data_IF_866641845636
#
_entry.id   IF_866641845636
#
_cell.length_a   1.000
_cell.length_b   1.000
_cell.length_c   1.000
_cell.angle_alpha   90.00
_cell.angle_beta   90.00
_cell.angle_gamma   90.00
#
_symmetry.space_group_name_H-M   'P 1'
#
loop_
_entity.id
_entity.type
_entity.pdbx_description
1 polymer ?
#
# COMPACT_ATOMS: atom_id res chain seq x y z
N UNK A 1 -12.09 32.89 0.18
CA UNK A 1 -10.79 32.41 1.16
C UNK A 1 -10.82 31.41 0.93
N UNK A 2 -10.45 30.34 0.30
CA UNK A 2 -10.60 28.77 0.31
C UNK A 2 -9.13 28.05 1.55
N UNK A 3 -10.04 27.51 2.15
CA UNK A 3 -9.33 26.80 3.57
C UNK A 3 -8.12 26.82 2.79
N UNK A 4 -7.26 25.81 4.10
CA UNK A 4 -6.10 25.28 3.89
C UNK A 4 -6.15 23.91 3.59
N UNK A 5 -5.60 23.77 2.53
CA UNK A 5 -5.75 22.56 1.78
C UNK A 5 -4.46 21.70 3.25
N UNK A 6 -5.29 21.08 3.90
CA UNK A 6 -4.77 20.48 4.70
C UNK A 6 -3.85 20.13 4.57
N UNK A 7 -2.12 19.98 4.96
CA UNK A 7 -1.07 19.37 4.66
C UNK A 7 -0.95 17.41 4.31
N UNK A 8 -2.45 17.28 5.01
CA UNK A 8 -2.33 15.95 5.56
C UNK A 8 -3.41 15.11 4.31
N UNK A 9 -4.06 16.04 3.56
CA UNK A 9 -5.27 15.79 2.80
C UNK A 9 -3.89 15.72 1.46
N UNK A 10 -3.30 16.28 1.22
CA UNK A 10 -2.26 16.32 -0.18
C UNK A 10 -1.50 15.27 0.61
N UNK A 11 -0.96 14.93 1.25
CA UNK A 11 -0.22 13.53 1.56
C UNK A 11 -1.01 12.80 1.57
N UNK A 12 -2.10 12.49 1.97
CA UNK A 12 -3.27 10.80 1.65
C UNK A 12 -3.55 11.06 0.17
N UNK A 13 -3.43 12.25 -0.75
CA UNK A 13 -3.18 12.09 -2.14
C UNK A 13 -2.29 11.75 -2.72
N UNK A 14 -1.38 11.92 -2.40
CA UNK A 14 0.47 11.07 -2.71
C UNK A 14 0.15 10.06 -2.51
N UNK A 15 0.12 9.64 -1.56
CA UNK A 15 -0.35 7.59 -1.31
C UNK A 15 -1.32 7.44 -1.97
N UNK A 16 -2.12 7.74 -2.31
CA UNK A 16 -3.77 7.51 -3.03
C UNK A 16 -2.78 7.01 -4.29
N UNK A 17 -2.90 7.75 -4.94
CA UNK A 17 -1.82 8.03 -6.11
C UNK A 17 -0.80 6.71 -6.72
N UNK A 18 -0.07 6.97 -5.27
CA UNK A 18 1.58 5.58 -5.87
C UNK A 18 0.64 4.55 -5.77
N UNK A 19 -0.41 4.41 -4.54
CA UNK A 19 -1.26 2.86 -4.36
C UNK A 19 -1.89 2.39 -5.80
N UNK A 20 -2.79 3.49 -6.21
CA UNK A 20 -3.85 3.71 -7.40
C UNK A 20 -2.66 3.16 -8.82
N UNK A 21 -1.48 3.42 -8.80
CA UNK A 21 -0.80 3.66 -9.92
C UNK A 21 -0.04 2.07 -9.81
N UNK A 22 0.27 1.91 -8.83
CA UNK A 22 1.07 0.07 -8.22
C UNK A 22 -0.34 -0.85 -8.78
N UNK A 23 -1.58 -0.77 -7.84
CA UNK A 23 -2.05 -1.38 -8.11
C UNK A 23 -3.21 -1.28 -10.21
N UNK A 24 -2.43 -0.99 -11.07
CA UNK A 24 -2.81 -0.80 -12.06
C UNK A 24 -1.48 -1.37 -12.74
N UNK A 25 -0.63 -1.69 -12.23
CA UNK A 25 0.90 -1.98 -13.34
C UNK A 25 0.69 -3.72 -13.06
N UNK A 26 1.15 -4.24 -14.44
CA UNK A 26 0.89 -5.33 -15.08
C UNK A 26 1.91 -6.38 -13.99
N UNK A 27 3.31 -5.38 -13.59
CA UNK A 27 4.09 -5.93 -12.73
C UNK A 27 3.18 -6.30 -11.28
N UNK A 28 2.55 -5.61 -10.63
CA UNK A 28 1.97 -6.20 -9.06
C UNK A 28 0.96 -7.02 -9.45
N UNK A 29 0.16 -7.10 -10.76
CA UNK A 29 -0.97 -7.81 -11.28
C UNK A 29 -0.29 -9.73 -10.97
N UNK A 30 1.07 -9.61 -11.80
CA UNK A 30 2.02 -10.88 -12.07
C UNK A 30 2.29 -11.38 -10.77
N UNK A 31 3.01 -10.41 -9.59
CA UNK A 31 3.31 -10.73 -8.56
C UNK A 31 2.18 -11.76 -7.37
N UNK A 32 1.31 -10.56 -7.69
CA UNK A 32 0.02 -11.35 -6.56
C UNK A 32 -0.39 -12.49 -7.20
N UNK A 33 -0.49 -12.29 -8.29
CA UNK A 33 -1.02 -13.84 -8.95
C UNK A 33 -0.22 -15.41 -8.07
N UNK A 34 1.03 -14.46 -8.47
CA UNK A 34 2.20 -15.61 -8.38
C UNK A 34 2.39 -15.81 -6.79
N UNK A 35 2.68 -14.84 -6.10
CA UNK A 35 2.00 -15.05 -4.32
C UNK A 35 0.77 -15.91 -3.94
N UNK A 36 0.00 -15.33 -5.12
CA UNK A 36 -2.07 -16.33 -4.13
C UNK A 36 -1.43 -17.63 -5.29
N UNK A 37 -0.59 -18.24 -5.89
CA UNK A 37 -0.56 -19.53 -6.51
C UNK A 37 0.50 -20.17 -4.98
N UNK A 38 1.20 -19.46 -4.46
CA UNK A 38 2.18 -19.57 -4.14
C UNK A 38 1.44 -20.31 -2.21
N UNK A 39 0.92 -19.38 -1.90
CA UNK A 39 -0.22 -19.64 -0.34
C UNK A 39 -1.37 -20.18 -0.37
N UNK A 40 -1.75 -20.48 -2.01
CA UNK A 40 -2.89 -21.59 -2.08
C UNK A 40 -2.48 -22.79 -2.00
N UNK A 41 -0.81 -23.57 -2.55
CA UNK A 41 -0.23 -24.42 -2.11
C UNK A 41 0.41 -24.79 -0.89
N UNK A 42 0.39 -23.66 -0.30
CA UNK A 42 0.59 -24.01 1.29
C UNK A 42 -0.06 -24.16 2.18
N UNK A 43 -1.19 -24.27 1.75
CA UNK A 43 -2.85 -24.41 2.65
C UNK A 43 -3.11 -23.21 3.38
N UNK A 44 -2.39 -22.25 3.12
CA UNK A 44 -2.62 -20.34 3.98
C UNK A 44 -3.76 -20.51 4.16
N UNK A 45 -4.53 -20.39 4.97
CA UNK A 45 -5.88 -19.32 5.10
C UNK A 45 -5.95 -18.25 4.20
N UNK A 46 -6.74 -17.26 3.74
CA UNK A 46 -6.93 -16.20 3.07
C UNK A 46 -5.70 -15.72 1.85
N UNK A 47 -5.27 -16.64 1.41
CA UNK A 47 -4.16 -16.51 0.44
C UNK A 47 -4.43 -15.41 -0.41
N UNK A 48 -5.49 -15.20 -1.19
CA UNK A 48 -5.82 -14.04 -2.05
C UNK A 48 -5.37 -12.58 -1.20
N UNK A 49 -5.91 -12.19 -0.09
CA UNK A 49 -5.66 -11.52 0.90
C UNK A 49 -3.81 -11.08 1.40
N UNK A 50 -3.58 -12.46 1.71
CA UNK A 50 -2.31 -12.33 2.20
C UNK A 50 -1.41 -11.87 0.66
N UNK A 51 -1.46 -12.40 -0.45
CA UNK A 51 -0.61 -12.48 -1.83
C UNK A 51 -0.72 -10.84 -2.16
N UNK A 52 -2.37 -10.16 -2.17
CA UNK A 52 -2.16 -9.04 -2.37
C UNK A 52 -1.78 -8.50 -1.54
N UNK A 53 -1.21 -8.44 0.06
CA UNK A 53 -0.82 -7.69 0.72
C UNK A 53 0.33 -7.33 0.93
N UNK A 54 1.19 -8.50 0.50
CA UNK A 54 2.47 -8.50 0.33
C UNK A 54 3.24 -8.25 -1.09
N UNK A 55 2.38 -8.05 -2.10
CA UNK A 55 2.52 -7.86 -3.33
C UNK A 55 2.56 -6.29 -3.58
N UNK A 56 1.63 -5.87 -2.93
CA UNK A 56 1.47 -4.08 -2.68
C UNK A 56 2.53 -3.52 -1.76
N UNK A 57 2.76 -4.03 -0.79
CA UNK A 57 4.31 -3.60 0.50
C UNK A 57 5.36 -4.27 -0.23
N UNK A 58 5.52 -4.71 -1.10
CA UNK A 58 6.66 -4.95 -1.97
C UNK A 58 6.93 -4.30 -3.00
N UNK A 59 6.18 -3.91 -3.88
CA UNK A 59 5.97 -2.59 -4.47
C UNK A 59 5.91 -1.12 -4.13
N UNK A 60 5.55 -1.25 -2.88
CA UNK A 60 5.86 0.41 -2.19
C UNK A 60 7.16 0.24 -1.94
N UNK A 61 7.91 -0.74 -1.29
CA UNK A 61 9.11 -0.36 -0.83
C UNK A 61 10.34 -0.35 -2.06
N UNK A 62 9.71 -0.69 -3.28
CA UNK A 62 10.82 -0.70 -4.15
C UNK A 62 10.62 0.75 -4.92
N UNK A 63 9.16 1.15 -4.71
CA UNK A 63 9.02 2.93 -5.37
C UNK A 63 9.11 4.24 -4.77
N UNK A 64 9.08 3.86 -3.38
CA UNK A 64 8.75 4.70 -2.05
C UNK A 64 9.19 3.97 -0.63
N UNK A 65 10.80 3.74 -0.98
CA UNK A 65 10.94 2.89 0.96
C UNK A 65 10.50 3.83 2.14
N UNK A 66 10.80 4.87 1.63
CA UNK A 66 10.49 6.01 2.59
C UNK A 66 9.15 6.22 3.51
N UNK A 67 7.99 5.74 2.35
CA UNK A 67 6.27 5.51 2.81
C UNK A 67 6.31 4.65 4.09
N UNK A 68 6.99 3.65 3.81
CA UNK A 68 7.23 2.69 4.82
C UNK A 68 7.87 2.79 6.00
N UNK A 69 8.92 3.83 6.19
CA UNK A 69 9.58 4.42 7.21
C UNK A 69 8.87 5.29 7.85
N UNK A 70 8.37 6.20 7.26
CA UNK A 70 7.33 7.20 7.49
C UNK A 70 7.05 7.40 9.37
N UNK A 71 7.47 7.98 10.29
CA UNK A 71 7.20 7.80 11.65
C UNK A 71 5.30 7.96 11.74
N UNK A 72 4.75 7.08 12.29
CA UNK A 72 2.77 7.10 12.45
C UNK A 72 2.60 8.53 12.98
N UNK A 73 1.83 9.52 12.35
CA UNK A 73 1.56 11.00 12.82
C UNK A 73 1.16 10.88 13.93
N UNK A 74 1.51 11.64 14.78
CA UNK A 74 1.24 11.69 16.60
C UNK A 74 -0.33 11.47 16.55
N UNK A 75 -0.57 10.69 17.37
CA UNK A 75 -2.30 10.11 17.73
C UNK A 75 -2.60 11.19 18.00
N UNK A 76 -3.53 12.43 18.11
CA UNK A 76 -4.52 13.12 18.64
C UNK A 76 -5.06 12.97 19.80
N UNK A 77 -4.13 12.83 20.79
CA UNK A 77 -5.21 12.06 22.15
C UNK A 77 -6.15 13.45 22.49
N UNK A 78 -6.93 12.96 21.88
CA UNK A 78 -8.24 14.25 22.28
C UNK A 78 -8.70 14.49 23.89
N UNK A 79 -8.27 15.20 24.52
CA UNK A 79 -8.85 15.46 25.78
C UNK A 79 -9.86 16.32 25.96
#
# INVERSE_FOLDING_TARGET
MFPMLDDRHQQLSVHVQLITHICLSEEFGRLRRELEKAYLRCGTDRAMFMAFQDALYTMIAQEDPEFLLAPAPPRVVEQ
#
